data_IF_047678038723
#
_entry.id   IF_047678038723
#
_cell.length_a   1.000
_cell.length_b   1.000
_cell.length_c   1.000
_cell.angle_alpha   90.00
_cell.angle_beta   90.00
_cell.angle_gamma   90.00
#
_symmetry.space_group_name_H-M   'P 1'
#
loop_
_entity.id
_entity.type
_entity.pdbx_description
1 polymer ?
#
# COMPACT_ATOMS: atom_id res chain seq x y z
N UNK A 1 -15.92 -14.50 -8.48
CA UNK A 1 -14.41 -14.66 -8.04
C UNK A 1 -13.80 -13.56 -7.51
N UNK A 2 -13.17 -13.27 -5.99
CA UNK A 2 -13.03 -12.52 -6.04
C UNK A 2 -11.29 -13.14 -5.30
N UNK A 3 -10.46 -11.95 -6.19
CA UNK A 3 -9.15 -12.38 -5.68
C UNK A 3 -8.84 -11.49 -4.29
N UNK A 4 -7.61 -11.97 -3.43
CA UNK A 4 -7.06 -11.10 -2.66
C UNK A 4 -6.76 -9.44 -2.78
N UNK A 5 -6.17 -9.54 -4.33
CA UNK A 5 -6.35 -8.34 -5.28
C UNK A 5 -7.06 -8.01 -6.07
N UNK A 6 -8.39 -7.50 -5.87
CA UNK A 6 -9.56 -6.80 -6.17
C UNK A 6 -9.00 -6.14 -7.64
N UNK A 7 -9.62 -7.20 -8.62
CA UNK A 7 -10.14 -6.71 -10.37
C UNK A 7 -11.83 -6.62 -10.32
N UNK A 8 -12.46 -5.38 -10.34
CA UNK A 8 -12.94 -5.43 -10.83
C UNK A 8 -13.23 -4.02 -11.56
N UNK A 9 -14.48 -3.94 -12.29
CA UNK A 9 -15.29 -4.89 -13.24
C UNK A 9 -14.47 -5.82 -14.23
N UNK A 10 -13.03 -5.59 -14.25
CA UNK A 10 -12.13 -6.29 -15.54
C UNK A 10 -11.82 -7.61 -14.85
N UNK A 11 -11.73 -8.21 -16.11
CA UNK A 11 -11.93 -9.90 -15.47
C UNK A 11 -10.05 -10.46 -16.09
N UNK A 12 -9.37 -9.20 -16.35
CA UNK A 12 -8.06 -9.54 -16.15
C UNK A 12 -7.01 -9.84 -14.84
N UNK A 13 -7.58 -10.10 -14.15
CA UNK A 13 -7.05 -9.88 -12.63
C UNK A 13 -6.36 -11.57 -12.54
N UNK A 14 -6.97 -12.84 -12.94
CA UNK A 14 -5.84 -13.86 -12.45
C UNK A 14 -5.08 -14.18 -13.63
N UNK A 15 -4.91 -13.34 -15.07
CA UNK A 15 -3.97 -13.49 -16.05
C UNK A 15 -2.90 -12.55 -15.28
N UNK A 16 -3.19 -11.69 -14.68
CA UNK A 16 -2.45 -10.75 -14.40
C UNK A 16 -1.34 -11.42 -12.82
N UNK A 17 -2.06 -11.80 -12.03
CA UNK A 17 -1.46 -12.52 -10.84
C UNK A 17 -0.74 -13.78 -11.72
N UNK A 18 -1.05 -14.59 -12.80
CA UNK A 18 -0.48 -15.53 -12.92
C UNK A 18 1.20 -14.82 -13.40
N UNK A 19 0.73 -14.01 -14.16
CA UNK A 19 2.06 -13.24 -14.65
C UNK A 19 3.21 -12.52 -13.60
N UNK A 20 2.84 -12.28 -12.84
CA UNK A 20 3.45 -11.99 -11.73
C UNK A 20 3.88 -12.73 -11.00
N UNK A 21 3.26 -14.01 -10.72
CA UNK A 21 3.65 -15.21 -9.62
C UNK A 21 4.05 -16.31 -10.87
N UNK A 22 4.40 -15.96 -12.24
CA UNK A 22 5.24 -17.00 -12.96
C UNK A 22 6.68 -16.40 -13.52
N UNK A 23 6.86 -15.58 -12.87
CA UNK A 23 8.64 -14.84 -13.02
C UNK A 23 9.39 -15.43 -12.06
N UNK A 24 11.06 -15.70 -13.09
CA UNK A 24 11.34 -16.24 -12.40
C UNK A 24 11.81 -15.46 -10.87
N UNK A 25 12.17 -16.27 -10.21
CA UNK A 25 12.29 -15.58 -8.49
C UNK A 25 11.41 -15.01 -8.06
N UNK A 26 9.99 -15.12 -8.27
CA UNK A 26 8.95 -14.28 -7.71
C UNK A 26 8.39 -14.87 -6.18
N UNK A 27 8.88 -15.99 -5.79
CA UNK A 27 8.18 -16.63 -4.63
C UNK A 27 9.36 -16.05 -3.32
N UNK A 28 10.86 -16.03 -4.07
CA UNK A 28 11.65 -15.91 -2.90
C UNK A 28 11.72 -14.14 -2.90
N UNK A 29 11.26 -13.64 -3.85
CA UNK A 29 10.97 -11.92 -3.76
C UNK A 29 9.89 -11.30 -2.72
N UNK A 30 8.84 -12.57 -3.22
CA UNK A 30 7.86 -11.82 -2.34
C UNK A 30 7.87 -12.21 -0.53
N UNK A 31 8.71 -13.41 -0.62
CA UNK A 31 9.04 -13.74 0.85
C UNK A 31 10.36 -12.53 1.10
N UNK A 32 11.23 -12.43 0.69
CA UNK A 32 11.73 -11.28 0.80
C UNK A 32 11.06 -9.84 1.53
N UNK A 33 10.15 -9.32 0.62
CA UNK A 33 9.48 -8.33 1.14
C UNK A 33 8.60 -8.62 1.93
N UNK A 34 8.22 -9.34 2.12
CA UNK A 34 7.15 -9.94 3.66
C UNK A 34 8.33 -9.96 4.60
N UNK A 35 9.39 -10.37 4.69
CA UNK A 35 10.22 -10.74 6.07
C UNK A 35 10.90 -9.49 6.37
N UNK A 36 11.32 -8.16 4.98
CA UNK A 36 11.69 -7.11 5.52
C UNK A 36 10.61 -6.49 6.06
N UNK A 37 9.52 -6.80 5.44
CA UNK A 37 8.07 -5.23 5.98
C UNK A 37 7.89 -6.16 7.88
N UNK A 38 7.89 -7.45 7.98
CA UNK A 38 7.58 -8.01 9.19
C UNK A 38 8.62 -7.68 10.27
N UNK A 39 9.77 -8.00 10.02
CA UNK A 39 10.97 -7.59 10.76
C UNK A 39 11.64 -6.32 10.95
N UNK A 40 11.41 -5.15 9.95
CA UNK A 40 12.08 -3.85 10.18
C UNK A 40 10.88 -3.07 9.61
N UNK A 41 9.94 -3.47 9.28
CA UNK A 41 8.45 -2.18 9.25
C UNK A 41 8.58 -1.86 7.77
N UNK A 42 7.51 -0.82 7.59
CA UNK A 42 7.26 -0.37 6.26
C UNK A 42 7.97 0.08 5.63
N UNK A 43 9.07 0.86 5.74
CA UNK A 43 10.36 1.44 5.09
C UNK A 43 11.08 0.34 4.41
N UNK A 44 11.26 -0.62 5.41
CA UNK A 44 12.04 -2.08 4.65
C UNK A 44 10.97 -2.77 3.72
N UNK A 45 9.89 -2.41 3.97
CA UNK A 45 8.83 -3.45 3.11
C UNK A 45 8.80 -2.53 1.51
N UNK A 46 9.20 -1.11 1.46
CA UNK A 46 8.95 -0.39 0.52
C UNK A 46 9.97 -0.68 -0.33
N UNK A 47 10.90 -0.61 0.22
CA UNK A 47 12.53 -0.77 -0.11
C UNK A 47 12.71 -1.91 -0.89
N UNK A 48 11.79 -3.18 -0.03
CA UNK A 48 11.97 -4.08 -0.84
C UNK A 48 11.22 -4.40 -2.25
N UNK A 49 10.29 -3.93 -1.89
CA UNK A 49 8.99 -4.00 -2.99
C UNK A 49 9.39 -3.59 -4.39
N UNK A 50 10.04 -1.85 -4.19
CA UNK A 50 9.97 -1.33 -5.40
C UNK A 50 11.48 -0.78 -6.11
N UNK A 51 12.95 -0.86 -4.97
CA UNK A 51 13.85 -1.46 -5.15
C UNK A 51 14.72 -2.34 -5.30
N UNK A 52 14.57 -3.05 -4.16
CA UNK A 52 15.88 -4.36 -4.18
C UNK A 52 15.23 -5.67 -4.90
N UNK A 53 13.96 -6.08 -4.51
CA UNK A 53 12.67 -7.18 -4.40
C UNK A 53 12.03 -6.83 -5.94
N UNK A 54 11.97 -6.32 -6.31
CA UNK A 54 11.05 -5.89 -7.72
C UNK A 54 10.58 -6.63 -8.77
N UNK A 55 9.12 -7.20 -8.53
CA UNK A 55 8.61 -7.68 -9.46
C UNK A 55 7.63 -6.81 -10.44
N UNK A 56 8.12 -7.50 -11.98
CA UNK A 56 7.29 -6.85 -13.08
C UNK A 56 5.48 -6.97 -12.65
N UNK A 57 5.17 -5.88 -12.64
CA UNK A 57 3.51 -6.21 -13.13
C UNK A 57 3.13 -6.02 -11.01
N UNK A 58 3.35 -6.21 -10.20
CA UNK A 58 3.48 -5.77 -8.39
C UNK A 58 4.03 -4.17 -8.51
N UNK A 59 3.12 -3.52 -9.01
CA UNK A 59 3.65 -2.16 -8.48
C UNK A 59 2.55 -1.52 -7.16
N UNK A 60 2.71 -0.34 -6.81
CA UNK A 60 3.28 -0.03 -5.67
C UNK A 60 0.77 0.13 -5.06
N UNK A 61 0.36 -0.17 -6.03
CA UNK A 61 -1.07 -0.51 -5.28
C UNK A 61 -1.61 -1.21 -5.15
N UNK A 62 -0.81 -2.79 -5.77
CA UNK A 62 -0.80 -3.88 -5.22
C UNK A 62 0.12 -4.45 -4.15
N UNK A 63 1.14 -3.84 -4.55
CA UNK A 63 2.27 -4.48 -3.26
C UNK A 63 1.99 -3.52 -2.02
N UNK A 64 1.64 -2.56 -1.63
CA UNK A 64 1.73 -1.95 -0.79
C UNK A 64 0.36 -2.57 0.20
N UNK A 65 -0.56 -3.86 -0.79
CA UNK A 65 -1.34 -4.60 0.11
C UNK A 65 -1.01 -5.72 0.68
N UNK A 66 0.49 -6.14 0.10
CA UNK A 66 1.16 -7.31 0.38
C UNK A 66 1.82 -6.54 2.05
N UNK A 67 2.75 -5.39 1.54
CA UNK A 67 3.19 -4.63 2.90
C UNK A 67 2.22 -4.67 4.12
N UNK A 68 0.46 -4.05 3.55
CA UNK A 68 -0.20 -4.04 4.62
C UNK A 68 -1.07 -5.44 5.41
N UNK A 69 -0.71 -6.44 5.06
CA UNK A 69 -1.40 -7.75 5.56
C UNK A 69 -0.06 -8.56 5.96
N UNK A 70 1.31 -8.41 5.60
CA UNK A 70 2.38 -8.61 6.31
C UNK A 70 2.79 -8.27 7.70
N UNK A 71 2.85 -6.91 7.94
CA UNK A 71 2.95 -6.10 8.60
C UNK A 71 1.46 -5.68 9.81
N UNK A 72 0.48 -6.36 9.76
CA UNK A 72 -0.92 -6.19 10.37
C UNK A 72 -0.92 -6.20 11.45
N UNK A 73 -0.26 -7.44 11.89
CA UNK A 73 0.38 -7.83 13.65
C UNK A 73 1.90 -7.63 13.85
N UNK A 74 2.10 -6.51 13.41
CA UNK A 74 3.47 -5.69 13.19
C UNK A 74 3.42 -4.82 14.45
N UNK A 75 4.16 -5.22 15.92
CA UNK A 75 4.61 -4.02 16.75
C UNK A 75 5.43 -2.60 16.05
N UNK A 76 5.20 -2.52 15.17
CA UNK A 76 6.22 -1.12 14.30
C UNK A 76 5.70 -0.08 14.51
N UNK A 77 6.37 1.44 14.59
CA UNK A 77 5.63 2.80 15.10
C UNK A 77 5.29 3.07 13.79
N UNK A 78 5.33 2.82 12.43
CA UNK A 78 4.54 2.50 11.56
C UNK A 78 3.80 1.85 10.71
N UNK A 79 2.48 1.55 11.26
CA UNK A 79 1.73 -0.02 10.48
C UNK A 79 1.86 0.21 8.85
N UNK A 80 2.15 -0.49 7.67
CA UNK A 80 2.15 -0.75 6.81
C UNK A 80 0.55 -0.38 6.14
N UNK A 81 0.13 0.53 5.27
CA UNK A 81 -1.62 0.68 4.58
C UNK A 81 -0.82 0.71 3.43
N UNK A 82 -2.31 0.41 2.79
CA UNK A 82 -2.55 0.52 1.44
C UNK A 82 -2.03 1.78 1.06
N UNK A 83 -1.51 2.38 -0.77
CA UNK A 83 -1.69 3.36 -0.91
C UNK A 83 -1.69 3.03 -2.64
N UNK A 84 -3.07 3.19 -3.19
CA UNK A 84 -4.03 2.55 -4.01
C UNK A 84 -3.76 3.84 -5.05
N UNK A 85 -4.65 3.99 -5.82
CA UNK A 85 -4.76 4.82 -6.65
C UNK A 85 -5.67 6.14 -6.53
N UNK A 86 -6.78 5.64 -5.74
CA UNK A 86 -7.98 5.94 -4.99
C UNK A 86 -7.57 6.82 -3.37
N UNK A 87 -6.77 6.07 -2.87
CA UNK A 87 -5.85 6.95 -1.58
C UNK A 87 -5.42 7.77 -2.39
N UNK A 88 -4.56 7.58 -3.17
CA UNK A 88 -3.59 9.06 -3.69
C UNK A 88 -4.18 10.29 -4.20
N UNK A 89 -5.62 9.54 -4.91
CA UNK A 89 -6.69 10.95 -5.61
C UNK A 89 -7.15 11.60 -4.11
N UNK A 90 -7.51 10.54 -3.35
CA UNK A 90 -8.33 11.69 -2.31
C UNK A 90 -7.18 12.53 -1.24
N UNK A 91 -5.71 12.00 -1.48
CA UNK A 91 -4.73 12.43 -0.56
C UNK A 91 -4.07 13.86 -1.22
N UNK A 92 -4.58 14.26 -2.85
CA UNK A 92 -4.18 14.84 -3.60
C UNK A 92 -4.88 15.83 -3.14
N UNK A 93 -6.18 16.10 -2.20
CA UNK A 93 -7.08 16.77 -2.33
C UNK A 93 -7.11 16.97 -0.89
N UNK A 94 -7.39 16.53 0.20
CA UNK A 94 -7.28 16.10 1.59
C UNK A 94 -5.98 16.67 2.19
N UNK A 95 -4.85 16.53 1.70
CA UNK A 95 -3.81 16.92 2.04
C UNK A 95 -2.55 16.65 1.09
N UNK A 96 -2.92 17.73 0.43
CA UNK A 96 -2.06 17.84 -0.99
C UNK A 96 -0.49 18.25 -0.45
N UNK A 97 0.75 17.54 -1.62
CA UNK A 97 2.03 17.18 -1.05
C UNK A 97 2.26 16.20 -0.16
N UNK A 98 1.18 15.43 0.43
CA UNK A 98 1.71 13.96 1.21
C UNK A 98 2.06 13.21 0.35
N UNK A 99 1.70 12.78 -0.86
CA UNK A 99 2.28 12.29 -1.97
C UNK A 99 2.33 12.88 -3.18
N UNK A 100 2.63 12.99 -4.22
CA UNK A 100 2.54 13.72 -5.63
C UNK A 100 1.09 12.98 -6.33
N UNK A 101 0.71 13.97 -6.87
CA UNK A 101 -0.57 13.36 -7.14
C UNK A 101 -0.96 12.84 -8.63
N UNK A 102 0.76 12.46 -9.43
CA UNK A 102 0.80 12.65 -10.52
C UNK A 102 2.38 12.10 -10.67
N UNK A 103 2.66 10.60 -11.38
CA UNK A 103 3.90 10.41 -11.53
C UNK A 103 4.32 9.52 -10.26
N UNK A 104 6.11 9.63 -10.09
CA UNK A 104 6.82 8.57 -8.98
C UNK A 104 5.98 8.74 -7.52
N UNK A 105 6.05 7.70 -6.71
CA UNK A 105 6.12 8.00 -5.40
C UNK A 105 7.19 7.72 -5.10
N UNK A 106 8.21 8.40 -4.10
CA UNK A 106 9.11 7.87 -3.00
C UNK A 106 8.77 6.76 -2.12
N UNK A 107 9.51 6.51 -1.17
CA UNK A 107 9.95 5.99 0.31
C UNK A 107 9.62 6.99 1.19
N UNK A 108 10.03 8.26 1.28
CA UNK A 108 9.60 9.11 1.72
C UNK A 108 7.72 9.99 1.62
N UNK A 109 7.82 9.50 0.43
CA UNK A 109 6.24 10.16 0.41
C UNK A 109 5.58 8.86 1.13
N UNK A 110 5.36 7.83 0.91
CA UNK A 110 4.68 7.02 1.37
C UNK A 110 4.83 6.68 2.94
N UNK A 111 6.18 6.85 3.57
CA UNK A 111 6.25 7.31 5.15
C UNK A 111 5.59 8.39 5.78
N UNK A 112 5.54 9.54 5.00
CA UNK A 112 5.00 10.53 5.24
C UNK A 112 3.19 10.23 5.04
N UNK A 113 3.07 9.54 4.18
CA UNK A 113 1.27 8.72 4.22
C UNK A 113 1.20 8.31 5.27
N UNK A 114 1.77 7.81 5.74
CA UNK A 114 1.42 6.90 7.03
C UNK A 114 1.82 7.34 8.35
N UNK A 115 2.36 8.65 8.75
CA UNK A 115 2.53 9.37 9.93
C UNK A 115 1.53 10.01 10.00
N UNK A 116 0.87 10.86 8.82
CA UNK A 116 -0.62 11.25 8.73
C UNK A 116 -1.42 10.81 8.52
N UNK A 117 -1.67 9.50 8.17
CA UNK A 117 -2.53 8.62 8.76
C UNK A 117 -2.80 8.34 10.22
N UNK A 118 -1.47 7.78 11.06
CA UNK A 118 -1.36 7.70 12.42
C UNK A 118 -1.39 9.27 12.89
N UNK A 119 -1.07 10.25 12.59
CA UNK A 119 -1.49 11.61 13.52
C UNK A 119 -3.07 11.56 13.08
N UNK A 120 -3.82 11.26 12.02
CA UNK A 120 -5.09 11.46 11.71
C UNK A 120 -6.36 10.37 12.94
N UNK A 121 -4.90 9.10 12.96
CA UNK A 121 -6.25 8.43 13.58
C UNK A 121 -6.30 8.54 15.32
N UNK A 122 -4.76 9.06 15.65
CA UNK A 122 -4.70 9.87 17.00
C UNK A 122 -5.42 10.77 17.44
N UNK A 123 -6.31 11.95 16.51
CA UNK A 123 -6.95 12.53 16.78
C UNK A 123 -8.08 12.48 18.16
N UNK A 124 -8.33 13.07 18.93
CA UNK A 124 -9.21 12.42 20.32
C UNK A 124 -10.61 12.93 20.38
N UNK A 125 -10.63 13.33 19.00
CA UNK A 125 -12.32 13.47 18.36
C UNK A 125 -12.70 12.22 17.75
N UNK A 126 -12.02 11.77 17.05
CA UNK A 126 -11.88 10.34 16.48
C UNK A 126 -11.30 9.41 16.76
N UNK A 127 -10.48 9.03 17.19
CA UNK A 127 -10.01 7.81 18.09
C UNK A 127 -9.76 6.80 17.38
N UNK A 128 -9.35 6.49 16.38
CA UNK A 128 -9.50 4.86 15.59
C UNK A 128 -8.27 4.66 15.29
N UNK A 129 -8.14 3.61 14.48
CA UNK A 129 -6.96 2.41 14.13
C UNK A 129 -6.80 3.16 12.41
N UNK A 130 -5.21 3.49 12.23
CA UNK A 130 -5.01 4.28 11.01
C UNK A 130 -5.58 3.37 9.53
N UNK A 131 -5.99 1.99 10.08
CA UNK A 131 -6.33 1.28 8.42
C UNK A 131 -7.57 2.35 8.41
N UNK A 132 -8.55 2.53 9.83
CA UNK A 132 -9.58 2.97 9.17
C UNK A 132 -9.57 4.83 8.74
N UNK A 133 -8.49 5.10 8.87
CA UNK A 133 -7.86 6.67 7.87
C UNK A 133 -7.99 6.08 6.83
N UNK A 134 -6.84 5.05 6.64
CA UNK A 134 -6.76 4.52 4.85
C UNK A 134 -8.18 3.72 4.29
N UNK A 135 -8.96 3.48 4.33
CA UNK A 135 -10.41 3.24 4.40
C UNK A 135 -11.44 4.55 4.10
N UNK A 136 -11.49 5.43 5.03
CA UNK A 136 -11.99 6.90 4.60
C UNK A 136 -11.54 7.37 3.50
N UNK A 137 -10.08 7.27 3.02
CA UNK A 137 -9.74 7.93 1.81
C UNK A 137 -9.63 7.17 0.73
N UNK A 138 -9.60 5.45 0.74
CA UNK A 138 -10.21 4.67 -0.50
C UNK A 138 -11.78 5.21 -0.37
N UNK A 139 -12.42 5.48 0.05
CA UNK A 139 -13.92 5.96 0.30
C UNK A 139 -14.32 7.19 -0.64
N UNK A 140 -13.62 7.80 0.03
CA UNK A 140 -13.17 9.25 -0.52
C UNK A 140 -13.42 9.46 -2.58
N UNK A 141 -12.03 8.58 -2.43
CA UNK A 141 -11.42 8.87 -3.55
C UNK A 141 -11.54 8.08 -4.69
N UNK A 142 -13.29 7.56 -4.27
CA UNK A 142 -13.66 6.71 -5.48
C UNK A 142 -15.35 7.05 -5.58
N UNK A 143 -15.48 8.15 -5.20
CA UNK A 143 -16.84 8.99 -5.04
C UNK A 143 -16.79 10.36 -6.19
N UNK A 144 -15.79 10.19 -6.42
CA UNK A 144 -15.03 11.25 -7.58
C UNK A 144 -15.12 11.39 -8.96
N UNK A 145 -16.20 9.97 -9.29
CA UNK A 145 -16.04 9.68 -11.04
C UNK A 145 -17.37 10.46 -11.87
#
# INVERSE_FOLDING_TARGET
>A
MTMAWGYQPKNYGPQRTAAVLGQDGAVEKINAIVEATRTDGAAAGWSALLDSHKIRGLGMSFGTKLLYYAGYTCHQEQRPLVLDERVRAALAIVAPGTVPARGWVRRDDYLRYLDLAETWAANPAWNQAPDVVEYALFSHGGVQK
#
